data_IF_343894653617
#
_entry.id   IF_343894653617
#
_cell.length_a   1.000
_cell.length_b   1.000
_cell.length_c   1.000
_cell.angle_alpha   90.00
_cell.angle_beta   90.00
_cell.angle_gamma   90.00
#
_symmetry.space_group_name_H-M   'P 1'
#
loop_
_entity.id
_entity.type
_entity.pdbx_description
1 polymer ?
#
# COMPACT_ATOMS: atom_id res chain seq x y z
N UNK A 1 -28.08 -0.57 -7.33
CA UNK A 1 -27.34 -1.57 -6.92
C UNK A 1 -26.34 -2.04 -7.26
N UNK A 2 -25.40 -1.60 -6.47
CA UNK A 2 -24.06 -2.06 -7.62
C UNK A 2 -23.31 -3.42 -7.56
N UNK A 3 -22.64 -4.07 -8.37
CA UNK A 3 -22.09 -5.61 -8.57
C UNK A 3 -20.97 -5.23 -7.60
N UNK A 4 -21.13 -5.29 -6.33
CA UNK A 4 -20.55 -6.39 -5.56
C UNK A 4 -19.61 -7.34 -6.40
N UNK A 5 -18.26 -7.04 -6.65
CA UNK A 5 -17.79 -7.92 -7.35
C UNK A 5 -16.58 -8.97 -6.43
N UNK A 6 -17.71 -9.97 -6.14
CA UNK A 6 -17.56 -10.79 -5.57
C UNK A 6 -16.82 -12.03 -6.23
N UNK A 7 -16.06 -13.01 -5.04
CA UNK A 7 -14.92 -13.79 -5.99
C UNK A 7 -15.58 -14.80 -7.04
N UNK A 8 -16.83 -14.66 -7.11
CA UNK A 8 -17.36 -15.03 -8.43
C UNK A 8 -17.32 -14.35 -9.75
N UNK A 9 -17.24 -13.53 -9.65
CA UNK A 9 -17.47 -12.23 -10.64
C UNK A 9 -15.95 -12.17 -11.05
N UNK A 10 -15.06 -12.26 -10.55
CA UNK A 10 -13.49 -11.89 -11.21
C UNK A 10 -13.21 -13.28 -12.60
N UNK A 11 -12.67 -12.39 -13.71
CA UNK A 11 -12.33 -13.20 -14.49
C UNK A 11 -11.03 -13.89 -14.09
N UNK A 12 -10.81 -15.21 -14.10
CA UNK A 12 -9.87 -16.29 -14.17
C UNK A 12 -8.51 -15.74 -14.37
N UNK A 13 -8.13 -14.93 -15.80
CA UNK A 13 -6.78 -13.73 -15.82
C UNK A 13 -6.82 -13.12 -15.23
N UNK A 14 -7.53 -12.46 -14.66
CA UNK A 14 -7.17 -11.02 -13.60
C UNK A 14 -6.35 -11.08 -12.28
N UNK A 15 -6.30 -12.46 -11.58
CA UNK A 15 -5.97 -12.84 -10.17
C UNK A 15 -4.30 -12.84 -10.82
N UNK A 16 -4.17 -13.67 -11.64
CA UNK A 16 -2.42 -13.98 -12.39
C UNK A 16 -1.40 -12.90 -12.35
N UNK A 17 -2.40 -12.10 -13.27
CA UNK A 17 -1.68 -10.59 -14.02
C UNK A 17 -1.47 -9.60 -12.24
N UNK A 18 -2.62 -9.50 -11.37
CA UNK A 18 -2.32 -8.89 -10.37
C UNK A 18 -1.20 -9.58 -9.12
N UNK A 19 -1.30 -10.91 -9.25
CA UNK A 19 0.08 -11.73 -8.30
C UNK A 19 1.27 -11.41 -8.73
N UNK A 20 1.43 -11.41 -10.28
CA UNK A 20 2.42 -11.57 -10.51
C UNK A 20 3.17 -9.98 -10.89
N UNK A 21 1.98 -8.91 -10.72
CA UNK A 21 2.41 -7.19 -10.65
C UNK A 21 2.49 -6.76 -9.00
N UNK A 22 2.10 -7.33 -8.20
CA UNK A 22 2.08 -7.12 -6.69
C UNK A 22 3.08 -7.81 -5.65
N UNK A 23 2.76 -9.19 -5.82
CA UNK A 23 3.41 -9.71 -4.80
C UNK A 23 4.77 -10.87 -5.68
N UNK A 24 4.61 -10.79 -6.48
CA UNK A 24 6.16 -11.73 -7.48
C UNK A 24 7.14 -10.79 -7.78
N UNK A 25 6.80 -9.30 -8.57
CA UNK A 25 7.40 -8.47 -8.85
C UNK A 25 8.11 -8.16 -7.59
N UNK A 26 7.94 -7.88 -5.82
CA UNK A 26 8.61 -7.74 -4.89
C UNK A 26 8.92 -8.99 -4.09
N UNK A 27 8.71 -10.11 -4.72
CA UNK A 27 9.51 -11.30 -4.42
C UNK A 27 10.82 -11.55 -5.13
N UNK A 28 10.72 -10.82 -6.81
CA UNK A 28 11.96 -11.09 -7.10
C UNK A 28 12.99 -9.69 -7.16
N UNK A 29 12.24 -8.65 -6.63
CA UNK A 29 12.76 -7.86 -6.40
C UNK A 29 13.93 -8.29 -4.94
N UNK A 30 13.26 -8.49 -4.04
CA UNK A 30 13.79 -8.37 -2.56
C UNK A 30 15.08 -9.78 -3.09
N UNK A 31 14.76 -10.90 -3.93
CA UNK A 31 15.80 -11.77 -4.15
C UNK A 31 16.93 -11.39 -5.05
N UNK A 32 16.43 -10.34 -5.31
CA UNK A 32 17.68 -9.80 -6.18
C UNK A 32 18.54 -8.88 -5.70
N UNK A 33 18.01 -8.06 -4.62
CA UNK A 33 18.45 -7.03 -4.08
C UNK A 33 19.44 -7.17 -2.61
N UNK A 34 18.67 -8.58 -1.67
CA UNK A 34 19.00 -8.37 -0.61
C UNK A 34 20.46 -9.47 -0.07
N UNK A 35 20.85 -9.91 -1.26
CA UNK A 35 22.12 -10.69 -1.22
C UNK A 35 23.32 -9.57 -1.05
N UNK A 36 23.23 -8.55 -1.82
CA UNK A 36 24.13 -7.64 -2.07
C UNK A 36 24.15 -6.64 -0.85
N UNK A 37 23.05 -6.22 0.03
CA UNK A 37 22.85 -5.63 0.82
C UNK A 37 23.28 -6.08 2.27
N UNK A 38 23.24 -7.72 2.15
CA UNK A 38 24.04 -8.62 3.02
C UNK A 38 25.25 -8.44 3.49
N UNK A 39 26.28 -7.92 2.47
CA UNK A 39 27.50 -8.41 2.33
C UNK A 39 27.75 -6.76 2.65
N UNK A 40 27.16 -5.75 2.85
CA UNK A 40 27.62 -4.40 3.20
C UNK A 40 26.75 -4.33 4.61
N UNK A 41 26.05 -5.26 5.53
CA UNK A 41 25.37 -4.91 6.39
C UNK A 41 24.42 -4.09 6.90
N UNK A 42 23.96 -3.40 5.77
CA UNK A 42 23.10 -1.90 5.84
C UNK A 42 22.23 -2.32 4.26
N UNK A 43 20.78 -1.92 5.05
CA UNK A 43 20.15 -1.61 3.85
C UNK A 43 18.58 -1.04 4.03
N UNK A 44 17.36 -0.72 3.25
CA UNK A 44 16.56 -0.51 3.39
C UNK A 44 15.91 -0.98 2.50
N UNK A 45 14.56 -1.88 2.88
CA UNK A 45 13.37 -2.49 1.68
C UNK A 45 12.28 -1.70 2.03
N UNK A 46 11.80 -0.58 1.29
CA UNK A 46 10.57 0.06 1.55
C UNK A 46 9.97 -0.36 0.54
N UNK A 47 8.30 -1.00 0.74
CA UNK A 47 7.26 -1.47 -0.19
C UNK A 47 5.70 -0.46 0.06
N UNK A 48 5.69 -0.14 -0.87
CA UNK A 48 4.36 0.62 -0.66
C UNK A 48 3.20 -0.17 -1.16
N UNK A 49 2.51 -0.60 -0.17
CA UNK A 49 1.33 -1.10 -0.34
C UNK A 49 -0.30 -0.39 -0.65
N UNK A 50 -1.16 -0.30 1.03
CA UNK A 50 -1.99 0.37 0.67
C UNK A 50 -3.00 0.22 2.07
N UNK A 51 -3.54 1.30 2.64
CA UNK A 51 -4.46 1.12 3.45
C UNK A 51 -5.24 -0.02 3.74
N UNK A 52 -5.43 -0.29 2.53
CA UNK A 52 -6.04 -1.33 2.48
C UNK A 52 -5.44 -3.09 3.03
N UNK A 53 -4.32 -3.00 3.40
CA UNK A 53 -3.45 -4.06 4.29
C UNK A 53 -4.09 -4.11 5.83
N UNK A 54 -4.84 -2.80 6.16
CA UNK A 54 -5.27 -2.92 7.42
C UNK A 54 -6.43 -2.84 7.58
N UNK A 55 -7.22 -2.14 6.84
CA UNK A 55 -8.73 -2.15 6.58
C UNK A 55 -9.17 -2.27 5.48
N UNK A 56 -9.78 -3.96 5.22
CA UNK A 56 -10.08 -3.95 3.66
C UNK A 56 -11.02 -3.05 3.02
N UNK A 57 -10.83 -2.49 2.01
CA UNK A 57 -12.11 -1.44 1.19
C UNK A 57 -12.93 -2.74 0.47
N UNK A 58 -14.08 -2.29 0.23
CA UNK A 58 -15.05 -2.65 -0.51
C UNK A 58 -14.71 -2.45 -1.97
N UNK A 59 -14.95 -3.83 -2.56
CA UNK A 59 -14.34 -3.82 -3.91
C UNK A 59 -13.51 -3.85 -4.70
N UNK A 60 -12.49 -4.04 -3.48
CA UNK A 60 -10.69 -3.94 -3.91
C UNK A 60 -9.99 -5.83 -3.50
N UNK A 61 -11.20 -6.96 -3.53
CA UNK A 61 -10.79 -8.33 -3.47
C UNK A 61 -9.16 -8.49 -3.71
N UNK A 62 -8.94 -8.49 -4.74
CA UNK A 62 -7.49 -8.86 -5.41
C UNK A 62 -6.75 -7.30 -4.33
N UNK A 63 -7.01 -6.50 -4.57
CA UNK A 63 -6.00 -5.55 -3.89
C UNK A 63 -5.95 -5.76 -2.63
N UNK A 64 -6.84 -5.83 -1.87
CA UNK A 64 -7.12 -6.48 -0.63
C UNK A 64 -6.27 -7.60 0.17
N UNK A 65 -6.30 -8.62 -0.87
CA UNK A 65 -5.60 -10.37 -0.58
C UNK A 65 -4.42 -9.98 -0.92
N UNK A 66 -3.90 -9.67 -2.27
CA UNK A 66 -2.56 -9.39 -2.73
C UNK A 66 -1.61 -8.32 -1.57
N UNK A 67 -2.10 -7.89 -1.41
CA UNK A 67 -1.43 -6.46 -0.55
C UNK A 67 -1.14 -7.18 1.09
N UNK A 68 -2.12 -7.77 1.53
CA UNK A 68 -1.84 -8.65 2.71
C UNK A 68 -0.56 -9.55 2.43
N UNK A 69 -0.42 -10.58 1.27
CA UNK A 69 0.70 -11.45 1.33
C UNK A 69 1.94 -10.77 1.32
N UNK A 70 2.05 -9.58 0.69
CA UNK A 70 3.19 -8.67 0.43
C UNK A 70 3.60 -8.52 2.03
N UNK A 71 2.67 -7.95 2.64
CA UNK A 71 2.89 -7.81 3.90
C UNK A 71 3.08 -8.41 4.88
N UNK A 72 2.90 -9.78 4.83
CA UNK A 72 3.36 -10.96 5.30
C UNK A 72 4.99 -11.17 4.72
N UNK A 73 5.40 -10.86 3.60
CA UNK A 73 6.28 -11.08 3.23
C UNK A 73 7.49 -10.34 3.76
N UNK A 74 7.20 -8.90 3.75
CA UNK A 74 7.75 -8.02 4.45
C UNK A 74 8.10 -8.11 5.87
N UNK A 75 6.99 -8.64 6.42
CA UNK A 75 7.21 -8.96 8.25
C UNK A 75 8.19 -10.28 8.05
N UNK A 76 8.51 -11.25 7.92
CA UNK A 76 9.57 -12.35 7.60
C UNK A 76 10.24 -12.24 6.64
N UNK A 77 10.57 -11.07 5.85
CA UNK A 77 12.37 -10.47 5.54
C UNK A 77 12.84 -9.67 6.60
N UNK A 78 12.09 -8.90 7.02
CA UNK A 78 12.31 -8.10 8.60
C UNK A 78 12.77 -8.88 9.28
N UNK A 79 12.33 -10.13 10.17
CA UNK A 79 12.99 -10.93 10.87
C UNK A 79 14.06 -11.77 10.52
N UNK A 80 13.97 -12.25 9.62
CA UNK A 80 14.94 -12.84 8.87
C UNK A 80 16.67 -12.38 8.36
N UNK A 81 16.06 -10.61 8.19
CA UNK A 81 17.54 -9.72 7.83
C UNK A 81 18.18 -9.02 8.70
N UNK A 82 16.91 -8.57 10.23
CA UNK A 82 17.09 -7.64 11.34
C UNK A 82 18.72 -7.71 11.33
N UNK A 83 19.73 -8.65 11.86
CA UNK A 83 20.97 -9.05 12.26
C UNK A 83 21.96 -9.07 11.29
N UNK A 84 21.38 -8.47 9.92
CA UNK A 84 22.55 -8.05 8.58
C UNK A 84 22.48 -6.57 8.67
N UNK A 85 21.62 -5.68 9.86
CA UNK A 85 21.25 -4.21 9.70
C UNK A 85 20.88 -3.85 8.53
N UNK A 86 19.70 -4.56 8.17
CA UNK A 86 18.39 -4.36 6.95
C UNK A 86 17.19 -4.12 7.73
N UNK A 87 16.69 -3.14 7.08
CA UNK A 87 15.20 -3.23 7.66
C UNK A 87 14.06 -3.19 6.64
N UNK A 88 12.61 -4.10 6.48
CA UNK A 88 11.65 -4.01 6.03
C UNK A 88 10.65 -3.62 6.12
N UNK A 89 10.61 -2.45 5.97
CA UNK A 89 8.74 -2.18 5.91
C UNK A 89 7.89 -1.60 4.90
N UNK A 90 7.23 -1.81 5.62
CA UNK A 90 5.28 -1.60 4.28
C UNK A 90 5.59 0.46 4.57
N UNK A 91 4.54 0.84 3.51
CA UNK A 91 4.34 2.57 3.92
C UNK A 91 2.65 2.22 2.99
N UNK A 92 1.50 1.98 3.44
CA UNK A 92 0.31 1.88 3.17
C UNK A 92 -0.53 3.50 2.71
N UNK A 93 -0.58 4.26 1.88
CA UNK A 93 -0.82 5.17 1.58
C UNK A 93 -2.71 5.40 1.68
N UNK A 94 -3.11 5.80 2.06
CA UNK A 94 -4.84 6.73 1.93
C UNK A 94 -5.20 7.40 0.56
N UNK A 95 -6.01 8.03 0.84
CA UNK A 95 -6.17 8.69 -1.05
C UNK A 95 -5.13 9.88 -0.37
N UNK A 96 -4.25 9.58 -1.92
CA UNK A 96 -3.21 10.59 -1.80
C UNK A 96 -3.80 11.50 -3.28
N UNK A 97 -3.52 12.65 -3.21
CA UNK A 97 -3.46 13.81 -4.96
C UNK A 97 -2.67 12.93 -5.55
N UNK A 98 -2.70 12.51 -6.78
CA UNK A 98 -2.30 11.85 -7.70
C UNK A 98 -3.09 11.64 -8.93
N UNK A 99 -2.48 11.61 -10.29
CA UNK A 99 -3.35 11.59 -11.13
C UNK A 99 -4.02 10.14 -11.04
N UNK A 100 -3.51 8.87 -10.83
CA UNK A 100 -4.31 7.54 -10.34
C UNK A 100 -5.78 7.97 -9.39
N UNK A 101 -5.41 9.19 -8.10
CA UNK A 101 -6.48 9.39 -7.64
C UNK A 101 -7.58 10.28 -8.89
N UNK A 102 -7.29 11.37 -9.08
CA UNK A 102 -8.15 11.95 -10.53
C UNK A 102 -8.66 11.03 -11.12
N UNK A 103 -7.89 10.13 -12.13
CA UNK A 103 -8.44 8.91 -12.79
C UNK A 103 -9.64 8.08 -12.12
N UNK A 104 -9.40 7.78 -10.88
CA UNK A 104 -10.30 7.37 -10.10
C UNK A 104 -11.48 7.88 -9.97
N UNK A 105 -11.74 9.01 -9.49
CA UNK A 105 -12.43 10.24 -9.18
C UNK A 105 -13.41 10.44 -10.13
N UNK A 106 -12.68 10.23 -11.41
CA UNK A 106 -13.61 10.37 -12.67
C UNK A 106 -14.04 9.15 -12.98
N UNK A 107 -13.50 7.85 -12.77
CA UNK A 107 -13.96 6.70 -13.30
C UNK A 107 -15.38 6.43 -12.13
N UNK A 108 -15.59 7.08 -10.96
CA UNK A 108 -16.33 6.34 -10.07
C UNK A 108 -17.70 7.12 -10.72
N UNK A 109 -17.96 8.55 -11.36
CA UNK A 109 -19.07 8.94 -11.56
C UNK A 109 -19.47 8.12 -12.64
N UNK A 110 -19.20 7.49 -14.28
CA UNK A 110 -19.73 6.49 -15.09
C UNK A 110 -20.12 5.75 -14.17
N UNK A 111 -19.98 4.85 -13.10
CA UNK A 111 -20.79 3.74 -12.38
C UNK A 111 -22.08 4.30 -11.56
N UNK A 112 -21.67 5.40 -10.83
CA UNK A 112 -22.92 5.54 -9.77
C UNK A 112 -23.59 6.92 -10.34
N UNK A 113 -23.37 7.46 -11.58
CA UNK A 113 -24.45 8.98 -11.71
C UNK A 113 -24.01 10.02 -10.94
N UNK A 114 -22.79 10.14 -9.92
CA UNK A 114 -22.31 11.26 -9.04
C UNK A 114 -21.33 11.71 -9.74
N UNK A 115 -20.92 13.36 -9.71
CA UNK A 115 -20.08 14.34 -10.17
C UNK A 115 -18.97 13.68 -9.15
N UNK A 116 -17.47 13.97 -10.12
CA UNK A 116 -15.91 13.98 -9.58
C UNK A 116 -15.67 14.31 -8.48
N UNK A 117 -16.38 15.67 -8.21
CA UNK A 117 -16.14 16.56 -6.97
C UNK A 117 -16.77 16.16 -5.49
N UNK A 118 -18.30 15.70 -6.39
CA UNK A 118 -19.32 14.69 -5.15
C UNK A 118 -18.23 13.89 -4.22
N UNK A 119 -17.52 12.82 -5.16
CA UNK A 119 -16.88 11.28 -4.97
C UNK A 119 -15.75 12.46 -4.29
N UNK A 120 -14.94 13.31 -4.31
CA UNK A 120 -13.49 13.96 -3.53
C UNK A 120 -14.19 14.39 -2.44
N UNK A 121 -15.53 15.12 -2.20
CA UNK A 121 -16.02 15.59 -1.10
C UNK A 121 -16.11 14.28 -0.06
N UNK A 122 -16.33 13.24 -1.21
CA UNK A 122 -16.92 12.44 -0.31
C UNK A 122 -15.67 11.45 0.72
N UNK A 123 -14.99 11.25 0.05
CA UNK A 123 -13.47 11.19 0.86
C UNK A 123 -12.98 11.90 1.38
N UNK A 124 -12.89 12.86 1.43
CA UNK A 124 -12.30 13.87 2.24
C UNK A 124 -13.33 13.67 3.40
N UNK A 125 -14.48 13.46 4.03
CA UNK A 125 -15.48 13.37 4.64
C UNK A 125 -15.42 12.15 5.38
N UNK A 126 -14.41 11.02 4.15
CA UNK A 126 -14.10 9.81 5.24
C UNK A 126 -12.89 9.67 6.06
N UNK A 127 -12.12 10.66 5.79
CA UNK A 127 -10.48 11.14 6.20
C UNK A 127 -10.74 11.83 7.43
N UNK A 128 -10.08 11.59 8.68
CA UNK A 128 -10.31 12.80 9.62
C UNK A 128 -9.71 13.93 9.62
N UNK A 129 -8.45 13.99 8.88
CA UNK A 129 -7.93 15.21 8.87
C UNK A 129 -8.53 16.02 7.45
N UNK A 130 -9.52 15.46 7.13
CA UNK A 130 -10.56 16.27 5.88
C UNK A 130 -10.22 16.25 4.83
N UNK A 131 -9.15 15.57 4.34
CA UNK A 131 -8.15 16.55 2.96
C UNK A 131 -7.63 15.01 2.69
N UNK A 132 -7.25 15.15 1.46
CA UNK A 132 -6.08 14.55 0.72
C UNK A 132 -5.34 14.66 0.80
N UNK A 133 -3.87 13.53 1.23
CA UNK A 133 -2.90 13.51 1.79
C UNK A 133 -1.75 14.15 0.27
N UNK A 134 -0.89 15.00 0.10
CA UNK A 134 -0.16 14.62 -0.60
C UNK A 134 1.02 14.03 -1.15
N UNK A 135 1.79 13.93 -2.04
CA UNK A 135 2.77 13.19 -2.30
C UNK A 135 4.33 13.40 -1.27
N UNK A 136 4.21 14.83 -1.37
CA UNK A 136 5.22 15.45 -0.46
C UNK A 136 5.26 15.01 1.37
N UNK A 137 4.02 14.51 1.64
CA UNK A 137 3.56 14.36 2.70
C UNK A 137 3.62 12.53 3.11
N UNK A 138 3.74 12.17 2.02
CA UNK A 138 3.79 10.60 1.78
C UNK A 138 5.09 10.24 1.71
N UNK A 139 5.73 11.14 0.77
CA UNK A 139 7.49 10.83 0.80
C UNK A 139 8.47 11.14 1.95
N UNK A 140 7.99 12.10 2.24
CA UNK A 140 8.72 12.34 3.61
C UNK A 140 8.75 11.37 4.91
N UNK A 141 7.96 10.48 4.92
CA UNK A 141 7.74 8.85 5.69
C UNK A 141 8.44 8.32 5.09
N UNK A 142 8.75 8.16 3.39
CA UNK A 142 9.42 7.34 2.61
C UNK A 142 11.12 7.55 2.96
N UNK A 143 11.43 8.59 2.95
CA UNK A 143 12.67 9.20 3.29
C UNK A 143 13.34 8.74 4.71
N UNK A 144 12.70 9.21 5.50
CA UNK A 144 12.83 9.05 6.88
C UNK A 144 13.12 7.45 7.41
N UNK A 145 12.07 6.35 6.51
CA UNK A 145 12.38 4.65 6.86
C UNK A 145 13.75 4.71 6.14
N UNK A 146 13.88 5.65 4.67
CA UNK A 146 14.72 5.79 3.89
C UNK A 146 16.48 5.72 4.82
N UNK A 147 16.48 6.56 6.08
CA UNK A 147 17.68 6.95 6.40
C UNK A 147 17.96 6.13 7.44
N UNK A 148 19.20 6.86 7.95
CA UNK A 148 19.81 6.18 9.38
C UNK A 148 19.13 5.96 10.29
N UNK A 149 18.30 7.35 10.73
CA UNK A 149 17.35 7.29 11.81
C UNK A 149 16.05 6.65 12.06
N UNK A 150 15.88 5.68 10.98
CA UNK A 150 14.99 4.53 11.18
C UNK A 150 15.74 3.34 11.40
N UNK A 151 17.14 3.29 11.88
CA UNK A 151 17.35 2.12 12.00
C UNK A 151 17.13 0.90 12.83
N UNK A 152 15.81 1.24 13.81
CA UNK A 152 15.38 0.65 14.82
C UNK A 152 14.01 0.47 14.52
N UNK A 153 13.36 1.02 13.12
CA UNK A 153 11.81 0.79 12.93
C UNK A 153 11.94 -0.55 11.63
N UNK A 154 11.55 -1.56 12.00
CA UNK A 154 11.49 -2.79 11.25
C UNK A 154 10.22 -3.59 11.52
N UNK A 155 10.06 -4.21 10.47
CA UNK A 155 8.89 -4.70 9.73
C UNK A 155 7.33 -4.01 10.41
N UNK A 156 7.19 -3.00 10.48
CA UNK A 156 6.16 -2.47 10.46
C UNK A 156 5.06 -1.85 8.66
N UNK A 157 3.99 -1.54 9.29
CA UNK A 157 2.85 -1.48 8.20
C UNK A 157 2.43 0.23 8.56
N UNK A 158 2.98 1.62 8.38
CA UNK A 158 2.67 2.93 8.63
C UNK A 158 2.13 3.07 7.58
N UNK A 159 1.05 3.42 8.00
CA UNK A 159 -0.58 3.95 7.11
C UNK A 159 -0.04 5.39 7.37
N UNK A 160 0.01 6.36 6.14
CA UNK A 160 0.32 7.55 5.71
C UNK A 160 -1.24 7.91 5.05
N UNK A 161 -2.04 8.48 6.01
CA UNK A 161 -3.56 8.30 5.44
C UNK A 161 -4.86 9.30 6.08
N UNK A 162 -4.16 10.40 6.39
CA UNK A 162 -5.00 11.33 6.92
C UNK A 162 -5.93 10.88 9.06
N UNK A 163 -5.48 9.81 8.96
CA UNK A 163 -6.60 8.30 9.57
C UNK A 163 -7.58 7.85 9.10
N UNK A 164 -7.62 7.98 7.94
CA UNK A 164 -8.68 7.09 7.61
C UNK A 164 -8.75 5.49 7.65
N UNK A 165 -7.63 4.71 8.14
CA UNK A 165 -7.66 3.91 8.95
C UNK A 165 -8.45 3.66 10.42
N UNK A 166 -9.25 3.07 10.70
CA UNK A 166 -9.98 2.96 12.07
C UNK A 166 -9.14 2.05 12.91
N UNK A 167 -8.41 0.93 12.48
CA UNK A 167 -8.01 -0.25 13.25
C UNK A 167 -6.75 -0.30 14.09
N UNK A 168 -7.14 -0.87 15.45
CA UNK A 168 -5.86 -0.40 15.77
C UNK A 168 -4.61 -1.29 15.44
N UNK A 169 -4.61 -2.08 14.38
CA UNK A 169 -3.60 -2.82 14.53
C UNK A 169 -3.21 -2.32 12.76
#
# INVERSE_FOLDING_TARGET
MGLRLTCLGIPRRKPGAALNQLLMSTIYFSRETLPRRQKHKWGRLITITSSAVKQPVDGLLLSNSIRAAVTGLARTLANEYAAEGITVNNVCPGYTRIARTDDLASTIPARTGSKREEVIADWQREIPAGRLGTPQEFAAVVAFLASERASYVNGTSIAVDGGLVRSLL
#
